data_IF_726987589572
#
_entry.id   IF_726987589572
#
_cell.length_a   1.000
_cell.length_b   1.000
_cell.length_c   1.000
_cell.angle_alpha   90.00
_cell.angle_beta   90.00
_cell.angle_gamma   90.00
#
_symmetry.space_group_name_H-M   'P 1'
#
loop_
_entity.id
_entity.type
_entity.pdbx_description
1 polymer ?
#
# COMPACT_ATOMS: atom_id res chain seq x y z
N UNK A 1 -45.67 38.46 25.23
CA UNK A 1 -45.25 37.09 25.26
C UNK A 1 -45.10 36.64 23.71
N UNK A 2 -44.10 37.53 23.12
CA UNK A 2 -43.49 37.10 21.78
C UNK A 2 -42.75 37.63 20.90
N UNK A 3 -41.87 38.26 21.84
CA UNK A 3 -40.43 38.73 21.41
C UNK A 3 -39.04 38.05 21.46
N UNK A 4 -39.27 37.01 22.56
CA UNK A 4 -38.01 36.56 23.26
C UNK A 4 -38.11 35.21 22.55
N UNK A 5 -38.94 34.41 21.41
CA UNK A 5 -38.64 33.76 21.08
C UNK A 5 -37.71 33.31 20.23
N UNK A 6 -37.75 34.32 19.05
CA UNK A 6 -36.54 34.83 17.84
C UNK A 6 -35.57 34.79 18.25
N UNK A 7 -34.79 34.86 19.02
CA UNK A 7 -33.47 35.63 18.85
C UNK A 7 -32.52 34.09 18.99
N UNK A 8 -33.38 33.02 19.76
CA UNK A 8 -32.64 31.83 20.03
C UNK A 8 -31.89 31.20 18.97
N UNK A 9 -33.14 31.38 18.13
CA UNK A 9 -32.56 30.10 16.93
C UNK A 9 -32.02 30.77 15.63
N UNK A 10 -31.62 31.83 15.67
CA UNK A 10 -30.46 32.64 14.76
C UNK A 10 -28.86 32.52 15.04
N UNK A 11 -28.89 32.06 16.69
CA UNK A 11 -27.32 31.72 16.57
C UNK A 11 -27.22 30.60 16.80
N UNK A 12 -28.16 29.41 16.84
CA UNK A 12 -27.74 28.33 16.04
C UNK A 12 -27.49 27.85 15.11
N UNK A 13 -28.00 28.38 14.13
CA UNK A 13 -27.98 27.94 12.25
C UNK A 13 -26.42 28.82 11.68
N UNK A 14 -25.75 29.86 12.44
CA UNK A 14 -24.26 30.35 12.28
C UNK A 14 -23.58 29.63 12.77
N UNK A 15 -23.99 28.71 14.29
CA UNK A 15 -22.84 27.92 14.60
C UNK A 15 -22.31 26.94 13.87
N UNK A 16 -23.42 26.20 13.27
CA UNK A 16 -23.23 24.67 12.47
C UNK A 16 -22.80 25.05 11.19
N UNK A 17 -22.81 26.27 10.43
CA UNK A 17 -21.86 26.24 9.02
C UNK A 17 -20.64 26.81 9.50
N UNK A 18 -20.23 27.14 10.35
CA UNK A 18 -18.96 27.86 10.64
C UNK A 18 -18.29 26.03 10.87
N UNK A 19 -18.96 25.28 11.59
CA UNK A 19 -18.20 24.00 12.00
C UNK A 19 -18.48 23.04 11.35
N UNK A 20 -19.17 23.32 9.51
CA UNK A 20 -19.20 22.50 9.06
C UNK A 20 -17.92 22.76 7.54
N UNK A 21 -17.99 23.92 7.72
CA UNK A 21 -17.03 24.93 6.70
C UNK A 21 -15.74 24.39 7.56
N UNK A 22 -15.18 24.29 8.53
CA UNK A 22 -13.89 23.98 9.36
C UNK A 22 -13.63 22.57 9.38
N UNK A 23 -14.41 20.91 9.22
CA UNK A 23 -14.23 20.19 8.73
C UNK A 23 -13.85 19.85 7.52
N UNK A 24 -14.57 20.20 6.87
CA UNK A 24 -14.92 20.42 5.15
C UNK A 24 -13.40 20.66 4.73
N UNK A 25 -13.29 21.82 4.98
CA UNK A 25 -11.59 22.11 4.74
C UNK A 25 -10.38 21.37 5.32
N UNK A 26 -10.63 20.93 6.34
CA UNK A 26 -9.07 20.12 7.14
C UNK A 26 -9.72 18.57 5.92
N UNK A 27 -10.42 18.07 6.09
CA UNK A 27 -10.42 17.14 5.29
C UNK A 27 -10.39 17.56 3.71
N UNK A 28 -10.74 18.53 3.32
CA UNK A 28 -9.98 18.49 2.01
C UNK A 28 -8.42 19.16 2.26
N UNK A 29 -8.05 20.20 2.89
CA UNK A 29 -6.73 20.11 2.84
C UNK A 29 -5.65 18.78 3.30
N UNK A 30 -6.30 17.61 3.54
CA UNK A 30 -5.27 16.16 3.94
C UNK A 30 -5.63 16.10 2.46
N UNK A 31 -6.87 15.78 1.39
CA UNK A 31 -6.85 15.48 0.32
C UNK A 31 -5.54 15.83 -0.41
N UNK A 32 -6.10 17.18 -0.32
CA UNK A 32 -5.07 17.81 -1.36
C UNK A 32 -3.05 17.66 -1.01
N UNK A 33 -3.59 17.90 0.37
CA UNK A 33 -1.97 17.29 1.20
C UNK A 33 -1.40 15.87 0.22
N UNK A 34 -2.10 14.80 0.28
CA UNK A 34 -2.26 13.36 -0.22
C UNK A 34 -1.82 13.86 -1.80
N UNK A 35 -2.51 14.50 -2.21
CA UNK A 35 -2.14 14.58 -3.58
C UNK A 35 -0.89 15.60 -4.36
N UNK A 36 -0.63 16.56 -3.63
CA UNK A 36 0.32 17.09 -3.62
C UNK A 36 2.01 16.54 -3.56
N UNK A 37 1.52 15.79 -2.49
CA UNK A 37 3.18 14.77 -1.96
C UNK A 37 2.92 13.72 -3.08
N UNK A 38 1.87 13.34 -3.94
CA UNK A 38 2.15 12.05 -4.71
C UNK A 38 2.43 12.83 -6.07
N UNK A 39 2.18 14.02 -6.36
CA UNK A 39 2.49 14.85 -7.65
C UNK A 39 3.97 15.28 -7.23
N UNK A 40 4.28 15.38 -6.36
CA UNK A 40 5.76 15.55 -5.65
C UNK A 40 6.70 14.30 -6.06
N UNK A 41 5.96 13.70 -5.88
CA UNK A 41 6.72 11.99 -6.09
C UNK A 41 7.05 11.95 -7.68
N UNK A 42 6.10 12.37 -8.50
CA UNK A 42 5.88 11.89 -10.19
C UNK A 42 7.29 13.06 -10.78
N UNK A 43 8.24 13.54 -10.12
CA UNK A 43 8.66 14.71 -10.47
C UNK A 43 10.09 14.46 -10.18
N UNK A 44 10.72 13.02 -9.50
CA UNK A 44 12.01 12.74 -8.90
C UNK A 44 12.68 12.21 -10.31
N UNK A 45 14.02 12.06 -9.95
CA UNK A 45 15.04 11.51 -10.81
C UNK A 45 14.29 9.90 -10.48
N UNK A 46 14.89 9.14 -11.63
CA UNK A 46 14.06 7.96 -11.80
C UNK A 46 13.92 7.00 -10.21
N UNK A 47 12.55 6.97 -9.45
CA UNK A 47 12.81 5.95 -8.42
C UNK A 47 13.83 4.90 -8.53
N UNK A 48 14.49 5.08 -7.24
CA UNK A 48 15.72 3.72 -7.40
C UNK A 48 15.21 2.90 -7.17
N UNK A 49 13.80 2.07 -6.15
CA UNK A 49 13.03 1.31 -6.88
C UNK A 49 12.89 0.56 -7.74
N UNK A 50 12.37 1.46 -8.87
CA UNK A 50 11.71 1.47 -10.15
C UNK A 50 13.23 0.96 -10.99
N UNK A 51 13.94 1.52 -10.76
CA UNK A 51 15.11 1.30 -11.40
C UNK A 51 15.92 -0.30 -11.18
N UNK A 52 16.09 -0.28 -9.74
CA UNK A 52 16.20 -1.81 -9.42
C UNK A 52 15.57 -3.20 -9.41
N UNK A 53 14.02 -2.93 -9.96
CA UNK A 53 13.60 -3.93 -10.49
C UNK A 53 14.00 -4.18 -12.24
N UNK A 54 13.77 -2.87 -12.85
CA UNK A 54 14.54 -2.74 -14.04
C UNK A 54 15.52 -3.32 -14.54
N UNK A 55 16.82 -2.52 -13.60
CA UNK A 55 17.77 -4.10 -14.08
C UNK A 55 18.15 -5.62 -12.99
N UNK A 56 17.64 -5.60 -12.61
CA UNK A 56 17.50 -7.02 -12.19
C UNK A 56 16.64 -8.04 -13.26
N UNK A 57 15.31 -7.02 -13.55
CA UNK A 57 14.71 -7.89 -14.77
C UNK A 57 15.62 -7.76 -16.03
N UNK A 58 16.20 -7.08 -16.86
CA UNK A 58 17.44 -6.94 -17.53
C UNK A 58 18.81 -8.18 -17.72
N UNK A 59 18.83 -7.92 -16.66
CA UNK A 59 20.30 -9.48 -16.53
C UNK A 59 19.70 -10.28 -15.91
N UNK A 60 19.06 -10.75 -15.59
CA UNK A 60 18.11 -11.84 -15.53
C UNK A 60 16.75 -12.25 -16.32
N UNK A 61 17.22 -12.22 -17.81
CA UNK A 61 16.23 -11.93 -18.93
C UNK A 61 15.18 -13.10 -18.81
N UNK A 62 16.18 -14.69 -18.13
CA UNK A 62 14.89 -15.78 -18.29
C UNK A 62 14.04 -16.01 -16.56
N UNK A 63 13.98 -14.74 -16.41
CA UNK A 63 13.07 -14.56 -14.69
C UNK A 63 12.18 -13.29 -14.61
N UNK A 64 12.16 -12.65 -16.02
CA UNK A 64 11.80 -11.53 -15.79
C UNK A 64 9.87 -11.85 -15.42
N UNK A 65 9.27 -12.71 -15.46
CA UNK A 65 7.85 -13.05 -14.77
C UNK A 65 7.83 -13.14 -13.36
N UNK A 66 8.84 -14.02 -12.98
CA UNK A 66 9.15 -14.43 -11.73
C UNK A 66 9.29 -12.60 -10.88
N UNK A 67 9.82 -11.73 -11.74
CA UNK A 67 10.70 -10.56 -11.17
C UNK A 67 9.55 -9.46 -11.05
N UNK A 68 8.15 -9.89 -12.25
CA UNK A 68 7.50 -9.17 -12.08
C UNK A 68 6.39 -9.22 -11.35
N UNK A 69 6.53 -10.28 -11.03
CA UNK A 69 5.30 -11.24 -9.79
C UNK A 69 5.79 -10.47 -8.43
N UNK A 70 6.70 -10.90 -8.05
CA UNK A 70 7.22 -10.12 -7.05
C UNK A 70 7.09 -8.42 -6.92
N UNK A 71 7.38 -8.12 -8.24
CA UNK A 71 7.51 -6.46 -7.69
C UNK A 71 6.13 -5.91 -8.03
N UNK A 72 4.77 -6.93 -8.29
CA UNK A 72 3.64 -6.26 -8.46
C UNK A 72 3.29 -6.52 -6.95
N UNK A 73 3.41 -7.97 -6.19
CA UNK A 73 2.82 -7.53 -4.46
C UNK A 73 3.62 -6.67 -3.98
N UNK A 74 5.36 -6.51 -4.20
CA UNK A 74 5.52 -5.26 -3.36
C UNK A 74 5.01 -4.21 -3.78
N UNK A 75 4.12 -3.47 -4.52
CA UNK A 75 3.69 -2.58 -5.50
C UNK A 75 2.45 -2.36 -4.55
N UNK A 76 1.98 -3.52 -4.60
CA UNK A 76 0.21 -3.62 -4.01
C UNK A 76 0.39 -3.23 -2.75
N UNK A 77 1.72 -3.49 -1.63
CA UNK A 77 1.46 -3.16 -0.19
C UNK A 77 1.92 -2.06 0.02
N UNK A 78 2.70 -1.29 -0.88
CA UNK A 78 3.29 -0.02 -0.75
C UNK A 78 2.23 1.20 -1.20
N UNK A 79 1.04 0.29 -2.33
CA UNK A 79 0.18 1.28 -2.26
C UNK A 79 -0.60 1.25 -1.23
N UNK A 80 -0.73 0.04 -0.32
CA UNK A 80 -1.30 0.67 1.08
C UNK A 80 -1.43 1.18 2.20
N UNK A 81 0.18 0.70 2.27
CA UNK A 81 0.99 2.17 2.89
C UNK A 81 1.07 3.49 2.64
N UNK A 82 0.86 3.37 1.62
CA UNK A 82 1.17 5.16 0.89
C UNK A 82 -0.89 5.47 0.92
N UNK A 83 -1.43 4.80 0.89
CA UNK A 83 -3.12 5.14 0.95
C UNK A 83 -3.57 4.95 2.62
N UNK A 84 -3.15 4.45 3.63
CA UNK A 84 -2.78 4.31 5.09
C UNK A 84 -1.70 4.61 6.23
N UNK A 85 -1.31 5.93 6.25
CA UNK A 85 -0.01 6.24 7.11
C UNK A 85 -0.60 5.25 8.43
N UNK A 86 -1.72 4.52 8.77
CA UNK A 86 -1.99 3.98 10.02
C UNK A 86 -1.80 2.76 10.20
N UNK A 87 -1.72 2.53 8.82
CA UNK A 87 -1.36 0.45 8.50
C UNK A 87 0.24 0.67 8.95
N UNK A 88 0.63 0.50 10.52
CA UNK A 88 1.86 0.43 10.75
C UNK A 88 2.59 -0.82 10.27
N UNK A 89 2.04 -1.78 10.00
CA UNK A 89 2.52 -2.93 9.72
C UNK A 89 2.96 -2.71 8.26
N UNK A 90 1.90 -2.50 7.66
CA UNK A 90 2.15 -2.20 5.79
C UNK A 90 3.33 -1.32 5.77
N UNK A 91 3.04 0.04 6.75
CA UNK A 91 4.34 1.18 6.23
C UNK A 91 5.51 0.68 6.34
N UNK A 92 5.66 0.32 7.25
CA UNK A 92 7.18 -0.64 8.29
C UNK A 92 7.27 -1.44 7.43
N UNK A 93 7.13 -2.27 6.49
CA UNK A 93 7.79 -3.44 5.27
C UNK A 93 7.80 -2.42 3.82
N UNK A 94 6.79 -1.69 3.76
CA UNK A 94 6.45 -0.81 2.61
C UNK A 94 8.50 -0.26 2.74
N UNK A 95 8.70 0.63 3.65
CA UNK A 95 9.88 1.33 3.95
C UNK A 95 10.88 -0.21 3.93
N UNK A 96 10.99 -1.04 4.60
CA UNK A 96 12.13 -2.27 3.74
C UNK A 96 11.83 -2.56 2.83
N UNK A 97 11.02 -2.39 2.14
CA UNK A 97 11.22 -2.96 0.59
C UNK A 97 11.60 -1.68 -0.47
N UNK A 98 11.20 -0.33 0.19
CA UNK A 98 11.93 0.70 -0.91
C UNK A 98 13.63 0.62 -0.31
N UNK A 99 14.27 0.59 0.52
CA UNK A 99 15.62 0.61 1.33
C UNK A 99 16.16 -0.67 0.65
N UNK A 100 15.85 -1.97 0.79
CA UNK A 100 16.02 -3.54 0.70
C UNK A 100 16.35 -3.91 -0.61
N UNK A 101 15.23 -3.48 -1.50
CA UNK A 101 15.12 -4.39 -2.97
C UNK A 101 16.21 -3.67 -4.06
N UNK A 102 16.49 -1.80 -3.76
CA UNK A 102 17.80 -1.63 -4.05
C UNK A 102 19.29 -2.00 -3.71
N UNK A 103 19.41 -1.80 -2.63
CA UNK A 103 20.95 -2.62 -1.78
C UNK A 103 20.95 -3.90 -2.58
N UNK A 104 20.09 -4.73 -2.66
CA UNK A 104 20.22 -6.34 -2.60
C UNK A 104 20.71 -6.19 -4.45
N UNK A 105 20.15 -5.04 -5.10
CA UNK A 105 19.96 -5.22 -6.92
C UNK A 105 21.55 -4.45 -6.49
N UNK A 106 22.03 -3.65 -6.20
CA UNK A 106 23.31 -2.83 -6.05
C UNK A 106 24.52 -4.37 -6.10
N UNK A 107 24.04 -4.50 -4.52
CA UNK A 107 24.99 -5.54 -4.22
C UNK A 107 25.50 -6.40 -5.40
N UNK A 108 24.08 -7.59 -5.93
CA UNK A 108 24.23 -8.21 -6.44
C UNK A 108 25.17 -7.86 -8.19
N UNK A 109 24.93 -6.75 -8.20
CA UNK A 109 25.31 -6.25 -9.69
C UNK A 109 26.65 -5.61 -9.33
N UNK A 110 27.21 -5.47 -8.36
CA UNK A 110 28.29 -5.15 -8.02
C UNK A 110 29.62 -6.54 -7.89
N UNK A 111 28.34 -7.34 -7.47
CA UNK A 111 28.98 -8.87 -7.13
C UNK A 111 29.41 -9.74 -8.47
N UNK A 112 28.52 -9.25 -9.53
CA UNK A 112 28.58 -9.41 -10.82
C UNK A 112 29.66 -9.33 -11.81
N UNK A 113 30.26 -7.90 -11.51
CA UNK A 113 31.01 -7.22 -12.58
C UNK A 113 32.38 -7.84 -12.83
N UNK A 114 32.56 -8.48 -11.88
CA UNK A 114 34.03 -9.63 -12.08
C UNK A 114 34.23 -10.39 -11.58
N UNK A 115 32.31 -11.46 -12.20
CA UNK A 115 32.37 -12.92 -11.93
C UNK A 115 32.74 -13.06 -13.52
N UNK A 116 33.13 -14.59 -12.74
CA UNK A 116 32.78 -15.77 -14.34
C UNK A 116 31.43 -15.58 -14.38
N UNK A 117 31.25 -15.98 -16.08
CA UNK A 117 29.46 -16.37 -16.43
C UNK A 117 28.28 -17.36 -15.69
N UNK A 118 29.27 -18.16 -14.95
CA UNK A 118 28.48 -18.98 -14.08
C UNK A 118 28.48 -18.58 -12.86
N UNK A 119 29.38 -17.81 -12.37
CA UNK A 119 29.03 -17.35 -11.20
C UNK A 119 28.40 -16.26 -11.25
N UNK A 120 28.27 -15.59 -12.09
CA UNK A 120 27.17 -14.24 -12.71
C UNK A 120 25.71 -14.91 -12.54
N UNK A 121 25.78 -16.40 -13.36
CA UNK A 121 24.31 -17.14 -13.42
C UNK A 121 23.91 -17.63 -12.05
N UNK A 122 24.35 -17.94 -11.33
CA UNK A 122 24.39 -18.53 -9.65
C UNK A 122 23.90 -17.34 -9.23
N UNK A 123 24.63 -16.12 -8.84
CA UNK A 123 24.55 -14.82 -8.05
C UNK A 123 22.91 -14.14 -8.34
N UNK A 124 22.55 -14.28 -10.20
CA UNK A 124 21.22 -14.04 -10.41
C UNK A 124 20.74 -14.78 -10.28
N UNK A 125 20.15 -15.80 -9.86
CA UNK A 125 19.56 -16.97 -9.44
C UNK A 125 19.13 -16.81 -8.10
N UNK A 126 20.37 -16.35 -7.22
CA UNK A 126 20.09 -16.25 -5.68
C UNK A 126 18.87 -14.75 -5.42
N UNK A 127 19.52 -13.54 -6.77
CA UNK A 127 18.43 -12.34 -6.24
C UNK A 127 17.45 -12.68 -7.02
N UNK A 128 17.36 -13.28 -7.90
CA UNK A 128 15.40 -13.37 -7.99
C UNK A 128 14.95 -14.44 -6.80
N UNK A 129 15.61 -15.53 -6.17
CA UNK A 129 15.23 -16.21 -5.32
C UNK A 129 14.65 -15.04 -3.90
N UNK A 130 15.88 -14.38 -3.87
CA UNK A 130 14.92 -13.40 -2.64
C UNK A 130 14.45 -12.38 -2.62
N UNK A 131 14.72 -11.64 -4.28
CA UNK A 131 13.33 -11.02 -4.41
C UNK A 131 11.78 -11.87 -4.55
N UNK A 132 11.78 -13.13 -4.60
CA UNK A 132 10.52 -13.74 -4.76
C UNK A 132 10.21 -13.69 -3.06
N UNK A 133 11.23 -13.94 -1.86
CA UNK A 133 11.05 -13.94 -0.60
C UNK A 133 10.68 -12.95 -0.36
N UNK A 134 11.05 -11.52 -0.72
CA UNK A 134 10.18 -10.53 -0.18
C UNK A 134 8.74 -10.16 -0.74
N UNK A 135 8.69 -10.98 -2.32
CA UNK A 135 7.23 -10.39 -2.70
C UNK A 135 6.41 -11.16 -2.28
N UNK A 136 6.85 -12.52 -1.80
CA UNK A 136 5.53 -13.58 -0.88
C UNK A 136 5.57 -13.03 0.89
N UNK A 137 6.30 -12.56 1.02
CA UNK A 137 6.22 -11.29 2.48
C UNK A 137 5.42 -10.34 2.67
N UNK A 138 5.87 -9.80 1.01
CA UNK A 138 4.40 -8.49 0.78
C UNK A 138 3.19 -8.92 1.02
N UNK A 139 2.99 -10.02 -0.38
CA UNK A 139 1.53 -10.34 -0.08
C UNK A 139 0.95 -11.05 1.31
N UNK A 140 2.19 -11.53 2.24
CA UNK A 140 1.54 -11.93 2.87
C UNK A 140 0.81 -11.03 4.00
N UNK A 141 1.75 -10.06 4.46
CA UNK A 141 1.56 -8.30 4.80
C UNK A 141 0.03 -7.95 3.79
N UNK A 142 -0.02 -8.15 2.93
CA UNK A 142 -1.62 -7.54 2.42
C UNK A 142 -2.45 -8.30 2.95
N UNK A 143 -2.25 -9.48 3.10
CA UNK A 143 -3.25 -10.92 3.44
C UNK A 143 -3.81 -10.12 4.44
N UNK A 144 -2.60 -10.15 5.64
CA UNK A 144 -2.87 -10.06 7.14
C UNK A 144 -3.86 -8.16 7.45
N UNK A 145 -3.37 -7.70 6.43
CA UNK A 145 -4.03 -6.12 6.57
C UNK A 145 -4.80 -6.14 6.09
N UNK A 146 -5.71 -7.51 5.40
CA UNK A 146 -7.08 -7.24 4.55
C UNK A 146 -7.60 -8.11 5.43
N UNK A 147 -7.61 -9.30 6.17
CA UNK A 147 -8.31 -9.90 7.40
C UNK A 147 -8.58 -9.34 8.21
N UNK A 148 -7.65 -8.03 9.12
CA UNK A 148 -7.94 -7.18 10.08
C UNK A 148 -8.78 -6.15 9.59
N UNK A 149 -9.80 -6.06 8.59
CA UNK A 149 -10.54 -5.20 8.24
C UNK A 149 -12.17 -6.06 8.07
N UNK A 150 -12.88 -5.76 8.94
CA UNK A 150 -14.37 -6.16 8.87
C UNK A 150 -14.74 -6.00 7.26
N UNK A 151 -14.87 -7.15 6.36
CA UNK A 151 -15.42 -6.95 5.21
C UNK A 151 -17.01 -6.86 4.90
N UNK A 152 -18.19 -5.64 4.78
CA UNK A 152 -19.14 -5.27 4.61
C UNK A 152 -20.03 -6.85 4.18
N UNK A 153 -19.10 -7.55 2.72
CA UNK A 153 -19.61 -8.04 2.60
C UNK A 153 -19.26 -9.80 3.46
N UNK A 154 -18.45 -9.92 4.27
CA UNK A 154 -18.54 -10.76 5.10
C UNK A 154 -19.79 -10.49 6.46
N UNK A 155 -20.04 -9.45 6.67
CA UNK A 155 -21.31 -9.06 7.62
C UNK A 155 -22.49 -10.05 6.93
N UNK A 156 -22.75 -9.43 5.58
CA UNK A 156 -23.91 -9.79 4.90
C UNK A 156 -23.78 -11.57 4.26
N UNK A 157 -22.47 -12.28 4.24
CA UNK A 157 -22.78 -13.30 3.95
C UNK A 157 -23.36 -14.23 5.46
N UNK A 158 -22.48 -13.95 6.51
CA UNK A 158 -22.81 -14.44 7.54
C UNK A 158 -24.26 -14.38 7.87
N UNK A 159 -24.74 -12.51 7.52
CA UNK A 159 -26.41 -12.60 7.63
C UNK A 159 -27.01 -13.27 6.83
N UNK A 160 -26.87 -13.67 5.75
CA UNK A 160 -27.27 -15.18 4.75
C UNK A 160 -27.44 -16.11 5.06
N UNK A 161 -25.97 -16.75 5.77
CA UNK A 161 -25.78 -17.87 6.11
C UNK A 161 -26.64 -18.40 7.32
N UNK A 162 -27.09 -17.57 8.40
CA UNK A 162 -27.73 -17.34 9.25
C UNK A 162 -28.92 -17.91 8.71
N UNK A 163 -29.30 -17.14 7.60
CA UNK A 163 -30.83 -17.01 7.52
C UNK A 163 -31.08 -18.23 6.13
N UNK A 164 -30.25 -18.66 5.84
CA UNK A 164 -30.37 -20.07 4.65
C UNK A 164 -29.95 -21.25 5.36
N UNK A 165 -29.57 -21.24 6.44
CA UNK A 165 -29.40 -22.31 7.91
C UNK A 165 -30.41 -22.80 8.09
N UNK A 166 -30.94 -23.93 7.29
CA UNK A 166 -32.32 -24.89 7.49
C UNK A 166 -32.24 -25.15 8.96
N UNK A 167 -33.30 -24.90 10.03
CA UNK A 167 -33.29 -24.83 11.39
C UNK A 167 -33.09 -26.58 11.52
N UNK A 168 -31.57 -27.05 12.55
CA UNK A 168 -31.84 -28.34 12.02
C UNK A 168 -32.65 -29.82 13.20
N UNK A 169 -33.49 -28.61 13.44
CA UNK A 169 -34.98 -29.40 14.39
C UNK A 169 -36.19 -29.41 14.09
N UNK A 170 -36.00 -29.00 12.31
CA UNK A 170 -37.47 -29.19 11.58
C UNK A 170 -37.57 -30.74 11.94
#
# INVERSE_FOLDING_TARGET
MAALAFMAVTLFALGGAAFGAVLGARKLRERFAARKFRRMRQTAPADPLDAAWTDAAGEADWAVSRIAAARTSCARLIAIADADPLATDAVDWANVVRRRVPDLVAACMAECRDATAAERRRNLDDLVESLEKIGAEAERRRDRFRDGRVSPFAVQRTYVDQRTRRDPLG
#
